data_IF_918013903777
#
_entry.id   IF_918013903777
#
_cell.length_a   1.000
_cell.length_b   1.000
_cell.length_c   1.000
_cell.angle_alpha   90.00
_cell.angle_beta   90.00
_cell.angle_gamma   90.00
#
_symmetry.space_group_name_H-M   'P 1'
#
loop_
_entity.id
_entity.type
_entity.pdbx_description
1 polymer ?
#
# COMPACT_ATOMS: atom_id res chain seq x y z
N UNK A 1 -22.88 -5.68 6.87
CA UNK A 1 -21.66 -6.13 7.54
C UNK A 1 -20.94 -7.34 6.23
N UNK A 2 -19.83 -7.34 5.85
CA UNK A 2 -19.21 -8.49 4.83
C UNK A 2 -18.06 -9.00 4.85
N UNK A 3 -17.49 -10.41 4.77
CA UNK A 3 -16.92 -10.71 5.05
C UNK A 3 -15.76 -10.62 3.53
N UNK A 4 -14.34 -9.92 3.42
CA UNK A 4 -13.54 -9.59 2.35
C UNK A 4 -12.18 -10.77 2.72
N UNK A 5 -12.53 -11.93 2.63
CA UNK A 5 -11.74 -13.61 2.72
C UNK A 5 -10.59 -12.88 1.87
N UNK A 6 -10.27 -12.35 0.97
CA UNK A 6 -8.79 -12.13 0.13
C UNK A 6 -7.89 -11.02 0.75
N UNK A 7 -9.00 -10.60 2.00
CA UNK A 7 -7.40 -9.86 2.82
C UNK A 7 -7.50 -10.11 4.30
N UNK A 8 -6.23 -10.68 4.22
CA UNK A 8 -6.07 -11.43 5.81
C UNK A 8 -5.42 -10.35 6.32
N UNK A 9 -5.64 -10.35 7.96
CA UNK A 9 -5.51 -9.00 8.52
C UNK A 9 -4.12 -9.71 9.26
N UNK A 10 -3.34 -10.37 9.10
CA UNK A 10 -2.04 -11.04 9.22
C UNK A 10 -0.97 -10.92 7.90
N UNK A 11 -1.65 -10.61 7.05
CA UNK A 11 -1.05 -10.06 5.90
C UNK A 11 -0.83 -8.80 5.27
N UNK A 12 0.72 -7.76 4.86
CA UNK A 12 0.66 -7.26 5.18
C UNK A 12 -0.13 -6.55 3.70
N UNK A 13 0.05 -7.22 2.52
CA UNK A 13 -0.35 -7.14 1.54
C UNK A 13 -2.21 -7.03 1.65
N UNK A 14 -2.51 -7.49 2.08
CA UNK A 14 -4.19 -8.07 2.81
C UNK A 14 -4.54 -6.82 3.46
N UNK A 15 -3.82 -6.50 4.91
CA UNK A 15 -3.68 -4.78 4.91
C UNK A 15 -3.81 -3.74 4.52
N UNK A 16 -2.52 -3.54 3.95
CA UNK A 16 -2.72 -2.30 3.01
C UNK A 16 -3.81 -2.40 1.71
N UNK A 17 -3.95 -3.76 1.06
CA UNK A 17 -5.21 -3.98 0.04
C UNK A 17 -6.76 -3.13 0.98
N UNK A 18 -6.99 -3.92 2.23
CA UNK A 18 -8.15 -3.27 2.87
C UNK A 18 -8.30 -1.61 3.20
N UNK A 19 -7.12 -0.83 3.12
CA UNK A 19 -6.81 0.40 3.35
C UNK A 19 -6.92 0.99 2.29
N UNK A 20 -6.74 0.45 1.26
CA UNK A 20 -6.94 1.02 -0.50
C UNK A 20 -8.26 1.00 -0.97
N UNK A 21 -9.03 -0.30 -0.27
CA UNK A 21 -10.14 -0.66 -0.54
C UNK A 21 -11.36 0.46 0.31
N UNK A 22 -10.68 0.72 1.43
CA UNK A 22 -11.83 1.42 2.50
C UNK A 22 -11.56 3.12 1.77
N UNK A 23 -10.08 3.78 1.32
CA UNK A 23 -9.81 4.82 0.58
C UNK A 23 -10.57 5.10 -0.35
N UNK A 24 -10.68 4.32 -1.64
CA UNK A 24 -11.27 4.26 -2.37
C UNK A 24 -12.81 4.57 -2.47
N UNK A 25 -13.33 3.07 -1.84
CA UNK A 25 -15.01 3.57 -1.25
C UNK A 25 -15.30 4.78 -0.50
N UNK A 26 -14.82 5.03 0.35
CA UNK A 26 -15.19 6.23 1.19
C UNK A 26 -14.85 7.57 0.50
N UNK A 27 -13.45 7.92 -0.10
CA UNK A 27 -13.09 9.41 -0.72
C UNK A 27 -13.27 9.41 -1.88
N UNK A 28 -12.95 8.11 -3.10
CA UNK A 28 -12.88 8.80 -4.39
C UNK A 28 -14.98 8.33 -4.53
N UNK A 29 -15.27 7.60 -3.73
CA UNK A 29 -16.88 7.10 -4.13
C UNK A 29 -17.67 7.43 -3.64
N UNK A 30 -17.69 8.13 -2.52
CA UNK A 30 -18.02 8.81 -1.87
C UNK A 30 -19.56 7.65 -0.59
N UNK A 31 -18.89 6.96 -0.14
CA UNK A 31 -19.58 5.92 0.07
C UNK A 31 -19.43 5.97 1.97
N UNK A 32 -20.60 5.51 2.89
CA UNK A 32 -20.25 5.68 3.80
C UNK A 32 -20.34 3.96 4.41
N UNK A 33 -18.83 3.79 4.40
CA UNK A 33 -18.23 2.48 4.76
C UNK A 33 -17.29 2.64 5.78
N UNK A 34 -17.14 1.63 6.51
CA UNK A 34 -16.48 1.30 7.76
C UNK A 34 -15.39 0.01 7.44
N UNK A 35 -14.44 -0.17 7.77
CA UNK A 35 -13.23 -1.37 7.57
C UNK A 35 -13.27 -1.74 9.11
N UNK A 36 -13.42 -3.17 9.39
CA UNK A 36 -12.93 -4.19 10.62
C UNK A 36 -12.41 -5.33 10.88
N UNK A 37 -11.97 -6.22 11.03
CA UNK A 37 -11.15 -7.35 11.23
C UNK A 37 -12.13 -8.60 12.41
N UNK A 38 -12.38 -9.93 11.19
CA UNK A 38 -13.10 -10.53 12.09
C UNK A 38 -12.75 -11.97 11.86
N UNK A 39 -11.87 -12.94 12.43
CA UNK A 39 -11.91 -14.59 11.75
C UNK A 39 -10.45 -13.99 11.19
N UNK A 40 -9.64 -13.32 11.02
CA UNK A 40 -8.21 -13.07 10.66
C UNK A 40 -8.53 -12.54 9.58
N UNK A 41 -9.78 -11.59 9.43
CA UNK A 41 -9.83 -11.26 7.84
C UNK A 41 -10.26 -9.53 8.08
N UNK A 42 -10.38 -9.08 6.72
CA UNK A 42 -11.18 -7.87 6.63
C UNK A 42 -12.54 -8.27 6.69
N UNK A 43 -13.31 -7.31 6.99
CA UNK A 43 -14.94 -6.66 7.33
C UNK A 43 -15.29 -5.38 6.45
N UNK A 44 -16.26 -5.29 5.95
CA UNK A 44 -16.60 -3.81 5.70
C UNK A 44 -17.93 -3.97 5.43
N UNK A 45 -18.21 -2.92 6.23
CA UNK A 45 -19.91 -2.30 7.14
C UNK A 45 -20.26 -1.46 5.66
N UNK A 46 -21.44 -1.52 5.55
CA UNK A 46 -21.87 -0.31 4.70
C UNK A 46 -22.03 -0.46 2.67
N UNK A 47 -21.22 -1.90 2.43
CA UNK A 47 -21.53 -1.99 1.38
C UNK A 47 -21.23 -3.79 1.21
N UNK A 48 -22.04 -4.20 0.29
CA UNK A 48 -21.96 -5.54 -0.24
C UNK A 48 -20.80 -5.86 -1.04
N UNK A 49 -19.96 -7.04 -1.03
CA UNK A 49 -18.74 -7.30 -1.92
C UNK A 49 -18.94 -7.20 -3.38
N UNK A 50 -20.18 -7.56 -4.02
CA UNK A 50 -20.24 -7.40 -5.51
C UNK A 50 -20.04 -5.58 -5.38
N UNK A 51 -21.04 -4.91 -4.92
CA UNK A 51 -21.17 -3.36 -5.41
C UNK A 51 -20.35 -2.93 -5.06
N UNK A 52 -19.29 -3.39 -4.45
CA UNK A 52 -17.71 -2.72 -3.58
C UNK A 52 -16.88 -2.95 -4.74
N UNK A 53 -16.80 -4.72 -5.62
CA UNK A 53 -16.17 -4.54 -7.05
C UNK A 53 -16.95 -3.56 -8.10
N UNK A 54 -17.60 -3.28 -7.97
CA UNK A 54 -18.42 -2.31 -8.74
C UNK A 54 -17.77 -0.90 -8.77
N UNK A 55 -17.87 -0.54 -7.79
CA UNK A 55 -17.34 0.99 -7.22
C UNK A 55 -15.60 0.88 -7.81
N UNK A 56 -15.12 -0.35 -7.06
CA UNK A 56 -13.97 -0.23 -7.18
C UNK A 56 -13.85 0.07 -8.92
N UNK A 57 -14.22 -1.05 -9.60
CA UNK A 57 -13.89 -0.89 -11.62
C UNK A 57 -14.12 0.39 -12.16
N UNK A 58 -15.58 1.05 -11.16
CA UNK A 58 -15.99 2.44 -11.81
C UNK A 58 -14.41 3.37 -11.38
N UNK A 59 -14.11 3.52 -10.12
CA UNK A 59 -12.74 3.96 -10.02
C UNK A 59 -11.31 4.05 -10.89
N UNK A 60 -11.60 3.07 -11.23
CA UNK A 60 -10.70 2.68 -12.50
C UNK A 60 -10.22 3.50 -13.77
N UNK A 61 -11.56 4.18 -14.23
CA UNK A 61 -11.61 5.25 -15.30
C UNK A 61 -10.78 6.21 -15.06
N UNK A 62 -10.27 6.03 -16.19
CA UNK A 62 -8.56 7.13 -16.12
C UNK A 62 -7.79 6.78 -14.99
N UNK A 63 -7.72 6.00 -14.82
CA UNK A 63 -6.70 5.99 -13.42
C UNK A 63 -5.43 5.46 -14.22
N UNK A 64 -5.04 4.94 -14.91
CA UNK A 64 -3.70 4.74 -15.39
C UNK A 64 -3.14 6.19 -16.15
N UNK A 65 -3.51 7.16 -15.92
CA UNK A 65 -3.36 8.60 -16.52
C UNK A 65 -3.62 9.98 -15.29
N UNK A 66 -3.78 9.36 -14.42
CA UNK A 66 -3.97 10.24 -13.30
C UNK A 66 -2.80 10.88 -12.82
N UNK A 67 -2.67 12.10 -12.06
CA UNK A 67 -1.32 12.87 -12.34
C UNK A 67 -0.35 12.38 -10.89
N UNK A 68 -0.57 11.88 -9.93
CA UNK A 68 -0.03 10.89 -8.89
C UNK A 68 0.66 9.96 -9.29
N UNK A 69 0.57 8.97 -10.28
CA UNK A 69 0.94 8.09 -10.83
C UNK A 69 1.75 8.34 -12.05
N UNK A 70 1.53 9.86 -12.60
CA UNK A 70 2.15 9.73 -14.02
C UNK A 70 3.58 11.79 -13.50
N UNK A 71 3.47 11.57 -12.41
CA UNK A 71 5.04 12.64 -12.19
C UNK A 71 6.14 12.06 -12.21
N UNK A 72 6.27 11.15 -12.43
CA UNK A 72 7.23 10.39 -12.72
C UNK A 72 7.33 8.95 -12.86
N UNK A 73 8.75 8.12 -13.46
CA UNK A 73 8.82 6.70 -13.67
C UNK A 73 9.27 6.05 -12.41
N UNK A 74 9.29 6.60 -11.89
CA UNK A 74 9.89 5.96 -10.12
C UNK A 74 10.26 7.40 -9.27
N UNK A 75 9.55 6.80 -8.02
CA UNK A 75 9.92 7.89 -6.73
C UNK A 75 11.55 8.22 -6.30
N UNK A 76 12.34 7.33 -6.71
CA UNK A 76 13.85 7.64 -6.55
C UNK A 76 14.46 8.66 -7.46
N UNK A 77 15.42 8.87 -6.80
CA UNK A 77 16.48 10.08 -7.10
C UNK A 77 15.86 11.16 -7.96
N UNK A 78 14.56 11.67 -8.06
CA UNK A 78 13.47 12.68 -7.99
C UNK A 78 14.59 13.55 -7.53
N UNK A 79 14.83 15.19 -8.09
CA UNK A 79 15.29 16.31 -7.54
C UNK A 79 13.95 17.07 -6.67
N UNK A 80 14.45 17.82 -5.62
CA UNK A 80 12.92 18.48 -4.68
C UNK A 80 12.71 19.84 -5.43
N UNK A 81 13.21 20.29 -6.79
CA UNK A 81 12.80 21.11 -7.37
C UNK A 81 11.82 21.18 -8.73
N UNK A 82 11.76 19.76 -9.08
CA UNK A 82 10.94 18.83 -10.24
C UNK A 82 10.14 18.36 -9.31
N UNK A 83 10.41 17.91 -7.62
CA UNK A 83 9.04 16.81 -7.10
C UNK A 83 7.91 18.33 -6.71
N UNK A 84 8.63 19.75 -6.12
CA UNK A 84 8.01 20.64 -5.84
C UNK A 84 6.94 21.70 -6.47
N UNK A 85 7.26 21.60 -8.01
CA UNK A 85 6.96 21.88 -9.24
C UNK A 85 5.86 21.29 -9.59
N UNK A 86 5.89 19.74 -8.94
CA UNK A 86 5.04 18.99 -9.75
C UNK A 86 3.72 19.25 -8.76
N UNK A 87 4.15 19.17 -6.94
CA UNK A 87 3.11 19.03 -6.35
C UNK A 87 2.69 20.87 -6.60
N UNK A 88 2.82 21.32 -6.94
CA UNK A 88 2.50 23.25 -7.13
C UNK A 88 1.42 22.91 -8.45
N UNK A 89 1.63 21.93 -9.36
CA UNK A 89 0.44 22.22 -10.48
C UNK A 89 -0.26 20.81 -10.02
N UNK A 90 -0.27 20.12 -8.92
CA UNK A 90 -1.50 19.49 -8.33
C UNK A 90 -2.49 20.60 -7.60
N UNK A 91 -2.17 21.64 -6.83
CA UNK A 91 -2.23 22.42 -5.87
C UNK A 91 -4.13 22.07 -5.62
N UNK A 92 -4.97 22.30 -6.75
CA UNK A 92 -6.75 21.89 -7.38
C UNK A 92 -6.65 20.52 -7.04
N UNK A 93 -5.96 19.81 -6.87
CA UNK A 93 -6.42 18.40 -6.86
C UNK A 93 -5.82 17.57 -5.42
N UNK A 94 -6.68 17.76 -4.43
CA UNK A 94 -6.43 17.46 -3.10
C UNK A 94 -6.02 15.93 -3.21
N UNK A 95 -6.59 14.67 -3.69
CA UNK A 95 -6.25 13.43 -4.39
C UNK A 95 -4.88 13.11 -4.56
N UNK A 96 -4.28 14.05 -5.63
CA UNK A 96 -2.95 14.02 -6.00
C UNK A 96 -2.01 14.49 -4.98
N UNK A 97 -2.23 15.38 -4.10
CA UNK A 97 -1.57 15.95 -3.31
C UNK A 97 -1.48 15.24 -2.12
N UNK A 98 -2.52 14.25 -1.87
CA UNK A 98 -2.42 13.59 -0.86
C UNK A 98 -1.84 12.17 -1.04
N UNK A 99 -1.58 11.52 -2.39
CA UNK A 99 -0.96 10.58 -2.85
C UNK A 99 0.59 10.86 -2.92
N UNK A 100 1.14 12.38 -3.46
CA UNK A 100 1.96 13.12 -3.06
C UNK A 100 2.96 12.53 -1.84
N UNK A 101 2.14 13.33 -1.04
CA UNK A 101 2.54 12.96 0.55
C UNK A 101 3.02 11.82 0.76
N UNK A 102 2.32 11.12 0.68
CA UNK A 102 2.64 8.78 0.69
C UNK A 102 3.86 8.83 -0.06
N UNK A 103 4.07 9.33 -1.63
CA UNK A 103 4.90 9.12 -2.27
C UNK A 103 6.61 9.66 -1.85
N UNK A 104 6.54 10.55 -1.28
CA UNK A 104 7.71 11.64 -1.14
C UNK A 104 7.89 12.43 0.06
N UNK A 105 8.71 13.16 0.64
CA UNK A 105 9.07 14.20 1.17
C UNK A 105 10.35 14.82 0.50
N UNK A 106 10.09 16.47 0.17
CA UNK A 106 11.36 16.94 0.03
C UNK A 106 12.09 18.01 1.05
N UNK A 107 11.26 17.80 2.24
CA UNK A 107 11.27 18.73 4.01
C UNK A 107 12.68 17.94 4.29
N UNK A 108 13.02 16.56 3.81
CA UNK A 108 14.25 16.38 4.23
C UNK A 108 14.88 15.28 3.04
N UNK A 109 16.31 15.47 2.39
CA UNK A 109 16.66 15.41 1.25
C UNK A 109 17.62 13.90 1.55
N UNK A 110 17.79 12.92 1.03
CA UNK A 110 18.35 12.24 0.52
C UNK A 110 19.54 11.95 -0.61
N UNK A 111 20.97 11.96 -0.40
CA UNK A 111 21.59 12.15 -1.57
C UNK A 111 21.56 14.01 -2.33
N UNK A 112 20.86 14.84 -2.46
CA UNK A 112 19.87 15.61 -2.59
C UNK A 112 19.35 15.19 -3.80
N UNK A 113 18.40 14.34 -3.40
CA UNK A 113 17.08 14.11 -3.87
C UNK A 113 16.02 13.95 -2.95
N UNK A 114 14.43 13.95 -3.46
CA UNK A 114 13.45 14.39 -2.12
C UNK A 114 14.01 12.52 -1.54
N UNK A 115 13.39 12.39 -0.48
CA UNK A 115 13.18 11.32 0.19
C UNK A 115 11.90 10.47 -0.27
N UNK A 116 12.31 9.26 -0.39
CA UNK A 116 11.34 8.68 -1.31
C UNK A 116 10.36 7.93 0.15
N UNK A 117 8.95 6.98 -0.09
CA UNK A 117 8.16 5.98 0.53
C UNK A 117 9.23 4.90 0.57
N UNK A 118 8.74 3.97 1.55
CA UNK A 118 10.03 2.77 2.40
C UNK A 118 8.58 2.05 1.75
N UNK A 119 7.36 1.90 0.92
CA UNK A 119 6.66 0.98 0.05
C UNK A 119 7.32 0.80 -1.05
N UNK A 120 8.18 1.69 -1.37
CA UNK A 120 8.83 1.82 -3.13
C UNK A 120 10.21 0.40 -2.92
N UNK A 121 9.99 -1.22 -2.80
CA UNK A 121 10.80 -1.72 -2.57
C UNK A 121 11.83 -2.07 -3.87
N UNK A 122 11.72 -1.33 -4.86
CA UNK A 122 11.54 -1.94 -6.17
C UNK A 122 13.40 -1.85 -6.01
N UNK A 123 14.43 -2.12 -7.49
CA UNK A 123 15.51 -2.07 -7.26
C UNK A 123 15.92 -1.95 -8.68
N UNK A 124 17.61 -1.34 -8.97
CA UNK A 124 17.50 -0.56 -9.90
C UNK A 124 17.16 -0.07 -11.31
N UNK A 125 16.83 -0.89 -11.88
CA UNK A 125 16.16 -0.16 -13.66
C UNK A 125 14.36 -0.38 -13.15
N UNK A 126 13.90 -0.91 -12.09
CA UNK A 126 12.89 -0.87 -12.17
C UNK A 126 12.36 0.36 -12.04
N UNK A 127 10.94 0.96 -12.16
CA UNK A 127 9.99 2.13 -12.42
C UNK A 127 8.67 1.88 -12.05
N UNK A 128 8.63 1.78 -10.51
CA UNK A 128 7.90 1.48 -9.84
C UNK A 128 6.29 2.16 -10.61
N UNK A 129 5.90 3.59 -10.65
CA UNK A 129 5.06 4.05 -10.87
C UNK A 129 4.76 3.87 -12.52
N UNK A 130 5.97 3.98 -13.15
CA UNK A 130 5.40 3.14 -14.59
C UNK A 130 5.38 1.70 -14.54
N UNK A 131 4.98 0.63 -13.79
CA UNK A 131 4.62 -0.26 -13.81
C UNK A 131 3.53 -0.13 -13.07
N UNK A 132 3.17 0.81 -12.20
CA UNK A 132 1.79 0.65 -11.74
C UNK A 132 0.39 1.19 -12.64
N UNK A 133 1.23 2.14 -13.68
CA UNK A 133 0.31 2.31 -15.10
C UNK A 133 -0.03 1.68 -15.53
N UNK A 134 0.77 0.84 -16.04
CA UNK A 134 0.40 -0.71 -16.81
C UNK A 134 -0.09 -1.47 -16.04
N UNK A 135 -0.17 -1.41 -14.65
CA UNK A 135 -1.19 -2.52 -14.56
C UNK A 135 -2.42 -2.05 -14.07
N UNK A 136 -2.63 -0.99 -13.85
CA UNK A 136 -3.91 0.22 -14.04
C UNK A 136 -4.50 0.09 -15.11
N UNK A 137 -4.10 0.05 -16.34
CA UNK A 137 -4.36 -0.61 -17.60
C UNK A 137 -5.18 -1.64 -17.51
N UNK A 138 -4.59 -2.58 -17.13
CA UNK A 138 -5.17 -4.39 -17.61
C UNK A 138 -6.07 -4.78 -16.06
N UNK A 139 -5.86 -3.98 -15.06
CA UNK A 139 -6.73 -4.14 -13.65
C UNK A 139 -8.50 -4.48 -14.67
N UNK A 140 -9.27 -4.92 -13.95
CA UNK A 140 -10.21 -5.99 -14.73
C UNK A 140 -11.10 -6.39 -13.34
N UNK A 141 -12.21 -6.32 -13.80
CA UNK A 141 -13.50 -6.94 -12.68
C UNK A 141 -12.50 -7.96 -12.08
N UNK A 142 -12.48 -9.07 -12.71
CA UNK A 142 -11.97 -10.49 -11.85
C UNK A 142 -10.92 -10.17 -10.85
N UNK A 143 -9.66 -9.16 -10.93
CA UNK A 143 -8.97 -9.26 -10.59
C UNK A 143 -9.44 -8.66 -8.95
N UNK A 144 -10.19 -7.88 -9.11
CA UNK A 144 -10.91 -6.86 -7.95
C UNK A 144 -11.67 -8.16 -6.67
N UNK A 145 -12.41 -9.34 -7.98
CA UNK A 145 -13.21 -10.09 -7.47
C UNK A 145 -11.99 -11.50 -6.59
N UNK A 146 -10.88 -11.57 -7.25
CA UNK A 146 -9.77 -12.23 -6.89
C UNK A 146 -9.39 -11.18 -5.39
N UNK A 147 -8.99 -10.34 -5.15
CA UNK A 147 -8.82 -9.16 -4.19
C UNK A 147 -10.08 -9.37 -3.26
N UNK A 148 -10.88 -8.84 -3.36
CA UNK A 148 -11.99 -9.25 -2.06
C UNK A 148 -12.11 -10.87 -1.65
N UNK A 149 -12.52 -11.61 -2.70
CA UNK A 149 -12.76 -13.32 -2.43
C UNK A 149 -12.02 -14.12 -1.82
N UNK A 150 -10.80 -13.71 -2.30
CA UNK A 150 -10.04 -14.97 -2.81
C UNK A 150 -9.91 -15.58 -3.80
N UNK A 151 -8.82 -16.17 -4.08
CA UNK A 151 -8.44 -16.47 -5.21
C UNK A 151 -6.77 -17.09 -5.74
N UNK A 152 -6.57 -17.76 -6.77
CA UNK A 152 -5.38 -17.66 -7.20
C UNK A 152 -4.35 -16.79 -7.77
N UNK A 153 -3.00 -17.23 -7.51
CA UNK A 153 -2.03 -16.04 -7.97
C UNK A 153 -2.06 -15.89 -9.10
N UNK A 154 -1.31 -14.88 -10.23
CA UNK A 154 -1.34 -14.56 -11.17
C UNK A 154 0.21 -14.06 -11.56
N UNK A 155 0.83 -13.90 -12.99
CA UNK A 155 1.76 -13.47 -13.23
C UNK A 155 1.78 -11.57 -13.18
N UNK A 156 1.81 -11.56 -11.88
CA UNK A 156 2.03 -9.68 -11.75
C UNK A 156 3.38 -9.71 -10.55
N UNK A 157 3.77 -9.07 -9.88
CA UNK A 157 4.83 -8.96 -9.18
C UNK A 157 4.18 -8.17 -7.93
N UNK A 158 3.95 -9.11 -6.49
CA UNK A 158 3.51 -7.82 -5.25
C UNK A 158 4.42 -6.85 -4.90
N UNK A 159 5.34 -6.36 -5.95
CA UNK A 159 6.74 -5.24 -5.20
C UNK A 159 7.25 -5.66 -3.78
N UNK A 160 7.30 -6.72 -3.47
CA UNK A 160 8.19 -7.06 -2.60
C UNK A 160 6.28 -6.85 -1.29
N UNK A 161 5.60 -6.85 -1.33
CA UNK A 161 4.51 -6.24 -0.25
C UNK A 161 4.13 -7.80 0.20
N UNK A 162 4.22 -8.71 -0.83
CA UNK A 162 3.82 -9.83 -0.32
C UNK A 162 4.33 -10.92 -0.29
N UNK A 163 5.04 -11.49 1.47
CA UNK A 163 5.54 -12.23 1.86
C UNK A 163 5.44 -13.59 1.18
N UNK A 164 4.40 -14.28 0.89
CA UNK A 164 4.21 -15.75 0.62
C UNK A 164 4.53 -15.63 -1.26
N UNK A 165 4.36 -14.64 -1.99
CA UNK A 165 4.68 -14.03 -3.17
C UNK A 165 6.16 -14.95 -3.30
N UNK A 166 7.12 -13.97 -2.95
CA UNK A 166 8.27 -14.08 -2.68
C UNK A 166 8.78 -15.22 -2.24
N UNK A 167 8.16 -16.03 -1.30
CA UNK A 167 9.06 -17.44 -0.78
C UNK A 167 8.43 -18.15 -2.37
N UNK A 168 7.01 -18.28 -2.86
CA UNK A 168 6.88 -18.98 -3.92
C UNK A 168 8.10 -18.99 -5.24
N UNK A 169 8.51 -17.94 -4.93
CA UNK A 169 9.72 -17.49 -6.58
C UNK A 169 11.14 -17.63 -6.00
N UNK A 170 11.35 -17.81 -4.85
CA UNK A 170 12.56 -18.33 -3.93
C UNK A 170 12.64 -19.44 -4.23
N UNK A 171 11.75 -20.35 -4.29
CA UNK A 171 12.04 -21.90 -4.12
C UNK A 171 11.82 -22.63 -5.87
N UNK A 172 11.70 -21.35 -6.96
CA UNK A 172 11.68 -22.15 -8.20
C UNK A 172 12.55 -22.18 -8.54
N UNK A 173 13.24 -23.93 -9.45
CA UNK A 173 14.07 -24.76 -9.62
C UNK A 173 14.64 -23.61 -11.69
N UNK A 174 13.98 -22.65 -11.69
CA UNK A 174 14.12 -22.30 -13.02
C UNK A 174 15.19 -20.91 -12.94
N UNK A 175 15.77 -20.07 -13.18
CA UNK A 175 16.29 -18.98 -13.13
C UNK A 175 15.35 -17.90 -12.97
N UNK A 176 15.79 -16.66 -12.50
CA UNK A 176 14.63 -15.55 -11.72
C UNK A 176 14.23 -14.59 -13.31
N UNK A 177 14.40 -15.18 -14.26
CA UNK A 177 14.33 -14.03 -15.81
C UNK A 177 13.39 -14.75 -16.71
N UNK A 178 12.34 -15.52 -16.83
CA UNK A 178 11.38 -15.92 -17.24
C UNK A 178 10.33 -16.37 -16.93
N UNK A 179 10.26 -16.15 -15.21
CA UNK A 179 8.47 -16.50 -14.78
C UNK A 179 7.91 -14.60 -13.97
N UNK A 180 7.03 -14.57 -14.54
CA UNK A 180 6.95 -13.06 -13.35
C UNK A 180 6.62 -13.34 -11.92
N UNK A 181 6.82 -13.09 -11.11
CA UNK A 181 6.84 -12.98 -9.56
C UNK A 181 5.22 -12.93 -9.63
N UNK A 182 4.33 -13.75 -8.80
CA UNK A 182 3.10 -14.47 -8.15
C UNK A 182 2.67 -13.31 -7.26
N UNK A 183 1.79 -12.67 -7.63
CA UNK A 183 0.84 -11.90 -6.88
C UNK A 183 -1.28 -11.52 -7.50
N UNK A 184 -1.37 -10.95 -6.73
CA UNK A 184 -2.76 -10.99 -6.97
C UNK A 184 -3.24 -8.99 -7.77
N UNK A 185 -3.36 -9.34 -8.84
CA UNK A 185 -3.44 -7.83 -9.73
C UNK A 185 -4.14 -6.41 -8.98
N UNK A 186 -5.67 -7.26 -8.57
CA UNK A 186 -6.04 -6.75 -7.54
C UNK A 186 -5.97 -6.05 -6.30
N UNK A 187 -5.04 -7.34 -5.49
CA UNK A 187 -4.50 -6.96 -4.38
C UNK A 187 -3.58 -5.56 -4.55
N UNK A 188 -2.16 -5.92 -5.20
CA UNK A 188 -1.64 -4.95 -5.57
C UNK A 188 -2.06 -4.00 -6.07
N UNK A 189 -2.91 -3.39 -6.98
CA UNK A 189 -3.74 -2.10 -7.09
C UNK A 189 -3.95 -1.72 -5.64
N UNK A 190 -4.83 -2.06 -5.26
CA UNK A 190 -5.69 -1.70 -3.93
C UNK A 190 -4.41 -1.67 -2.63
N UNK A 191 -3.48 -2.47 -2.84
CA UNK A 191 -2.22 -1.54 -1.78
C UNK A 191 -1.74 -0.78 -2.11
N UNK A 192 -1.62 -0.26 -3.50
CA UNK A 192 -0.61 0.88 -3.78
C UNK A 192 -2.17 2.05 -3.62
N UNK A 193 -3.26 1.76 -3.89
CA UNK A 193 -4.43 2.97 -3.75
C UNK A 193 -4.43 3.22 -2.14
N UNK A 194 -3.76 2.23 -1.06
CA UNK A 194 -3.22 2.86 0.05
C UNK A 194 -2.22 4.22 0.54
N UNK A 195 -1.54 4.56 -0.37
CA UNK A 195 -0.56 5.27 -0.18
C UNK A 195 -0.78 6.31 0.27
N UNK A 196 -2.19 7.29 0.37
CA UNK A 196 -2.11 8.30 1.28
C UNK A 196 -2.59 8.49 2.69
N UNK A 197 -2.85 6.93 2.84
CA UNK A 197 -2.26 6.75 4.80
C UNK A 197 -1.02 6.28 4.92
N UNK A 198 0.06 6.75 4.00
CA UNK A 198 1.89 6.24 4.61
C UNK A 198 2.11 7.38 3.96
N UNK A 199 2.09 8.27 4.73
CA UNK A 199 2.92 9.66 4.28
C UNK A 199 4.37 10.08 4.64
N UNK A 200 5.39 10.39 3.78
CA UNK A 200 6.49 10.58 4.55
C UNK A 200 6.67 11.63 4.93
N UNK A 201 6.56 11.66 6.39
CA UNK A 201 6.86 12.36 7.53
C UNK A 201 8.44 12.94 8.09
N UNK A 202 8.39 14.12 7.95
CA UNK A 202 10.06 14.64 8.69
C UNK A 202 9.80 14.52 10.44
N UNK A 203 10.58 13.52 10.73
CA UNK A 203 10.98 13.24 12.16
C UNK A 203 12.13 14.05 12.61
N UNK A 204 12.62 14.58 11.80
CA UNK A 204 13.73 15.27 12.64
C UNK A 204 14.40 16.21 11.22
N UNK A 205 15.36 17.52 11.08
CA UNK A 205 15.97 18.05 10.59
C UNK A 205 16.83 17.40 9.22
N UNK A 206 17.12 15.91 9.37
CA UNK A 206 17.97 15.07 8.54
C UNK A 206 16.68 13.49 8.23
N UNK A 207 15.87 13.23 8.76
CA UNK A 207 15.62 12.36 9.05
C UNK A 207 13.70 12.32 8.42
N UNK A 208 13.28 11.19 7.36
CA UNK A 208 12.16 11.07 7.28
C UNK A 208 11.51 9.55 7.19
N UNK A 209 10.59 9.19 7.37
CA UNK A 209 9.81 8.04 7.91
C UNK A 209 8.44 7.90 7.22
N UNK A 210 8.25 6.49 6.54
CA UNK A 210 6.89 6.40 5.85
C UNK A 210 6.04 6.23 6.95
N UNK A 211 4.62 6.82 7.24
CA UNK A 211 3.94 6.52 8.21
C UNK A 211 4.12 4.13 8.21
N UNK A 212 3.59 3.63 9.26
CA UNK A 212 3.14 2.53 9.20
C UNK A 212 5.23 1.77 9.41
N UNK A 213 6.18 2.53 9.04
CA UNK A 213 7.16 1.81 9.19
C UNK A 213 8.28 2.28 10.21
N UNK A 214 9.19 1.52 10.69
CA UNK A 214 10.15 1.14 11.97
C UNK A 214 11.64 1.50 10.84
N UNK A 215 12.20 2.54 11.48
CA UNK A 215 13.82 3.12 10.85
C UNK A 215 14.69 1.87 11.02
N UNK A 216 15.92 2.11 9.80
CA UNK A 216 17.36 1.16 10.39
C UNK A 216 16.94 1.58 11.47
N UNK A 217 18.49 0.19 12.38
CA UNK A 217 18.12 -0.82 11.83
C UNK A 217 17.11 -1.91 11.65
N UNK A 218 16.17 -1.93 12.83
CA UNK A 218 15.27 -2.58 12.88
C UNK A 218 13.70 -2.46 11.40
N UNK A 219 13.76 -2.40 10.31
CA UNK A 219 13.09 -1.90 8.99
C UNK A 219 12.49 -2.33 9.24
N UNK A 220 10.70 -2.34 9.73
CA UNK A 220 9.70 -2.97 9.68
C UNK A 220 8.42 -2.11 8.99
N UNK A 221 7.50 -3.09 8.44
CA UNK A 221 6.59 -2.42 8.04
C UNK A 221 5.64 -3.01 9.33
N UNK A 222 4.30 -1.62 9.93
CA UNK A 222 4.07 -2.59 11.63
C UNK A 222 2.34 -2.21 11.38
N UNK A 223 1.07 -3.03 11.79
CA UNK A 223 -0.13 -2.49 11.02
C UNK A 223 -0.60 -3.33 12.40
N UNK A 224 -1.73 -2.11 13.07
CA UNK A 224 -2.53 -2.61 14.07
C UNK A 224 -3.93 -3.75 13.22
N UNK A 225 -4.43 -4.55 14.70
CA UNK A 225 -5.92 -4.92 14.17
C UNK A 225 -6.46 -4.40 14.81
N UNK A 226 -8.01 -3.83 14.53
CA UNK A 226 -8.61 -3.40 16.04
C UNK A 226 -10.42 -4.13 15.91
N UNK A 227 -11.15 -4.25 17.18
CA UNK A 227 -12.89 -4.00 16.88
C UNK A 227 -13.29 -3.89 16.76
N UNK A 228 -13.48 -2.55 16.22
CA UNK A 228 -14.50 -1.69 15.91
C UNK A 228 -14.63 -1.46 14.38
N UNK A 229 -15.58 -1.02 14.14
CA UNK A 229 -16.00 -0.78 12.68
C UNK A 229 -15.32 0.82 12.68
N UNK A 230 -13.88 1.26 11.52
CA UNK A 230 -13.62 2.45 11.94
C UNK A 230 -13.59 2.98 10.28
N UNK A 231 -14.01 4.20 10.35
CA UNK A 231 -14.43 4.99 9.20
C UNK A 231 -12.81 5.20 8.19
N UNK A 232 -13.06 6.13 7.39
CA UNK A 232 -11.44 6.35 6.93
C UNK A 232 -10.79 7.59 7.49
N UNK A 233 -11.20 8.31 8.24
CA UNK A 233 -10.82 9.69 9.15
C UNK A 233 -10.40 8.69 10.40
N UNK A 234 -11.24 7.80 10.98
CA UNK A 234 -10.59 7.09 12.37
C UNK A 234 -9.46 6.19 12.23
N UNK A 235 -9.53 5.07 10.97
CA UNK A 235 -8.62 4.54 10.20
C UNK A 235 -7.00 5.63 10.00
N UNK A 236 -7.05 6.62 9.45
CA UNK A 236 -5.95 7.69 9.49
C UNK A 236 -5.55 7.92 10.48
N UNK A 237 -6.47 8.47 11.50
CA UNK A 237 -5.95 9.15 12.65
C UNK A 237 -4.59 7.53 13.31
N UNK A 238 -5.71 6.63 13.44
CA UNK A 238 -4.91 5.53 14.10
C UNK A 238 -3.68 4.85 13.76
N UNK A 239 -3.51 5.23 12.11
CA UNK A 239 -1.98 5.17 11.28
C UNK A 239 -1.13 6.23 11.67
N UNK A 240 -1.68 7.43 12.36
CA UNK A 240 -0.50 8.42 13.06
C UNK A 240 0.22 8.19 14.01
N UNK A 241 -0.37 7.31 14.85
CA UNK A 241 -0.01 6.79 16.37
C UNK A 241 1.68 6.20 15.96
N UNK A 242 2.63 6.48 17.29
CA UNK A 242 3.45 6.31 17.50
C UNK A 242 3.57 4.60 17.45
N UNK A 243 4.21 3.97 16.14
CA UNK A 243 4.27 2.48 16.58
C UNK A 243 4.19 1.72 17.61
N UNK A 244 5.27 2.20 18.32
CA UNK A 244 5.08 1.50 20.04
C UNK A 244 4.10 1.52 20.82
N UNK A 245 3.41 2.40 20.45
CA UNK A 245 1.96 2.65 21.19
C UNK A 245 0.32 2.05 20.86
N UNK A 246 0.98 1.02 19.46
CA UNK A 246 0.03 0.72 19.20
C UNK A 246 -0.81 -0.58 20.08
N UNK A 247 0.14 -0.64 20.66
CA UNK A 247 -0.50 -1.84 21.33
C UNK A 247 -1.27 -1.71 22.92
N UNK A 248 -0.92 -0.51 23.03
CA UNK A 248 -1.69 0.69 24.35
C UNK A 248 -3.11 0.97 24.03
N UNK A 249 -3.23 1.00 22.74
CA UNK A 249 -4.70 1.67 22.38
C UNK A 249 -5.78 0.83 22.27
N UNK A 250 -6.91 1.30 23.24
CA UNK A 250 -7.90 0.67 23.30
C UNK A 250 -8.38 0.57 22.06
N UNK A 251 -9.03 -1.06 21.84
CA UNK A 251 -9.64 -1.41 20.88
C UNK A 251 -8.73 -2.06 19.66
N UNK A 252 -7.73 -1.79 19.81
CA UNK A 252 -6.22 -2.55 19.12
C UNK A 252 -6.57 -3.90 19.68
N UNK A 253 -6.52 -5.21 19.15
CA UNK A 253 -6.31 -6.64 19.23
C UNK A 253 -5.02 -6.96 19.11
N UNK A 254 -4.06 -6.71 18.10
CA UNK A 254 -3.17 -7.27 17.73
C UNK A 254 -2.56 -6.07 16.88
N UNK A 255 -0.95 -6.49 17.42
CA UNK A 255 -0.41 -5.78 16.37
C UNK A 255 0.65 -6.60 15.76
N UNK A 256 1.03 -6.52 14.16
CA UNK A 256 1.12 -7.22 13.44
C UNK A 256 2.64 -6.20 12.33
N UNK A 257 3.75 -7.25 12.35
CA UNK A 257 4.81 -6.50 11.36
C UNK A 257 5.66 -7.34 10.60
N UNK A 258 6.04 -6.90 9.56
CA UNK A 258 7.02 -7.51 8.62
C UNK A 258 8.31 -6.71 8.74
N UNK A 259 9.20 -7.27 8.88
CA UNK A 259 11.08 -7.57 8.37
C UNK A 259 10.61 -6.68 7.07
N UNK A 260 11.80 -5.71 6.91
CA UNK A 260 12.02 -5.39 5.48
C UNK A 260 13.89 -6.35 5.60
N UNK A 261 13.56 -6.75 4.28
CA UNK A 261 15.19 -7.28 3.65
C UNK A 261 15.58 -7.01 2.30
N UNK A 262 16.58 -7.79 1.53
CA UNK A 262 16.57 -7.62 0.40
C UNK A 262 17.62 -9.08 0.20
N UNK A 263 16.86 -9.22 -1.70
CA UNK A 263 17.54 -10.22 -2.08
C UNK A 263 17.93 -9.81 -3.22
N UNK A 264 19.34 -10.04 -3.28
CA UNK A 264 20.27 -9.31 -4.64
C UNK A 264 19.51 -8.04 -4.24
N UNK A 265 18.90 -7.41 -5.50
CA UNK A 265 18.78 -6.15 -5.17
C UNK A 265 17.75 -5.49 -4.96
N UNK A 266 16.76 -6.28 -4.88
CA UNK A 266 15.10 -6.48 -4.80
C UNK A 266 14.78 -6.34 -3.21
N UNK A 267 13.71 -5.15 -3.06
CA UNK A 267 13.57 -5.11 -1.56
C UNK A 267 12.84 -5.70 -1.34
N UNK A 268 12.04 -6.51 0.02
CA UNK A 268 11.02 -7.29 -0.11
C UNK A 268 10.01 -6.99 1.66
N UNK A 269 9.42 -7.46 1.64
CA UNK A 269 8.92 -7.86 3.56
C UNK A 269 9.26 -9.36 3.86
N UNK A 270 9.44 -9.74 4.91
CA UNK A 270 9.30 -11.13 5.15
C UNK A 270 8.01 -11.59 5.58
N UNK A 271 7.98 -12.80 6.12
CA UNK A 271 6.65 -12.92 6.61
C UNK A 271 6.53 -12.44 7.94
N UNK A 272 5.09 -12.09 8.08
CA UNK A 272 4.93 -11.37 9.05
C UNK A 272 4.85 -12.09 10.80
N UNK A 273 5.17 -11.42 11.70
CA UNK A 273 4.78 -11.83 13.10
C UNK A 273 4.19 -10.99 13.90
N UNK A 274 3.30 -11.50 15.22
CA UNK A 274 2.72 -10.75 15.88
C UNK A 274 3.70 -10.06 16.91
N UNK A 275 3.31 -8.96 17.42
CA UNK A 275 4.45 -8.09 18.37
C UNK A 275 3.43 -8.29 19.41
N UNK A 276 4.26 -8.86 20.65
CA UNK A 276 4.17 -8.87 22.19
C UNK A 276 4.13 -7.56 22.75
#
# INVERSE_FOLDING_TARGET
MHDIKGMAAASPIGFLSALGMLRVLASDRGLDVKLGWQNGHAVIEGIDPESAINELMANMTYRSESLEFNWADSTRKVPPEIYRKTCKGMLDDRRALEFMAGWATDAVLYNGYVKPTRMDMTSGAQKLLRDLRGLAQRVERKHFKVALLGGKYEGQSSFGLDPIAVRSHAHERQAPTKSKAPGKPGSVWLAFESIPLHPVIPISANRAITTGWRAHPDSAYVWPIWDAFLCLEEVSLLRTLPLEKLHERPGVTEVWSASYGSSGKYGMLYPPWREH
#
